data_IF_999372280457
#
_entry.id   IF_999372280457
#
_cell.length_a   1.000
_cell.length_b   1.000
_cell.length_c   1.000
_cell.angle_alpha   90.00
_cell.angle_beta   90.00
_cell.angle_gamma   90.00
#
_symmetry.space_group_name_H-M   'P 1'
#
loop_
_entity.id
_entity.type
_entity.pdbx_description
1 polymer ?
#
# COMPACT_ATOMS: atom_id res chain seq x y z
N UNK A 1 11.09 15.91 10.88
CA UNK A 1 9.72 14.82 10.56
C UNK A 1 9.52 14.52 9.47
N UNK A 2 9.60 15.72 8.62
CA UNK A 2 9.42 15.73 6.56
C UNK A 2 9.81 14.97 6.44
N UNK A 3 11.37 14.37 6.44
CA UNK A 3 12.24 13.83 5.50
C UNK A 3 12.09 12.49 6.14
N UNK A 4 12.06 12.13 7.24
CA UNK A 4 11.94 10.56 7.57
C UNK A 4 10.39 10.31 7.32
N UNK A 5 9.63 10.91 7.50
CA UNK A 5 7.87 10.62 7.12
C UNK A 5 8.04 10.36 5.38
N UNK A 6 8.57 11.39 4.13
CA UNK A 6 9.06 10.78 3.30
C UNK A 6 9.72 9.70 2.58
N UNK A 7 10.66 9.43 3.64
CA UNK A 7 11.29 7.90 3.05
C UNK A 7 10.15 7.14 3.33
N UNK A 8 9.42 7.09 4.54
CA UNK A 8 8.79 6.01 5.06
C UNK A 8 7.76 5.80 4.02
N UNK A 9 6.65 7.02 3.20
CA UNK A 9 6.02 7.21 2.45
C UNK A 9 6.56 6.34 1.75
N UNK A 10 7.62 6.65 0.79
CA UNK A 10 8.21 5.97 -0.48
C UNK A 10 8.36 4.56 -0.23
N UNK A 11 8.85 4.00 0.86
CA UNK A 11 9.22 2.38 1.30
C UNK A 11 7.88 2.29 1.23
N UNK A 12 6.96 2.39 2.34
CA UNK A 12 5.52 2.00 2.39
C UNK A 12 4.64 1.64 1.05
N UNK A 13 5.31 2.64 0.16
CA UNK A 13 4.39 2.98 -1.61
C UNK A 13 4.85 1.95 -2.35
N UNK A 14 6.43 2.19 -2.59
CA UNK A 14 6.99 1.28 -3.26
C UNK A 14 6.86 -0.70 -2.74
N UNK A 15 6.80 -0.63 -1.64
CA UNK A 15 6.38 -1.91 -0.99
C UNK A 15 4.94 -2.55 -1.56
N UNK A 16 4.12 -1.29 -1.62
CA UNK A 16 2.50 -1.81 -1.33
C UNK A 16 2.51 -2.24 -2.56
N UNK A 17 3.11 -1.46 -3.57
CA UNK A 17 3.29 -1.50 -5.49
C UNK A 17 3.53 -2.59 -5.34
N UNK A 18 5.00 -3.05 -5.04
CA UNK A 18 5.55 -4.41 -5.46
C UNK A 18 4.56 -5.74 -5.41
N UNK A 19 3.80 -5.63 -4.05
CA UNK A 19 3.29 -6.71 -3.70
C UNK A 19 1.76 -6.77 -4.12
N UNK A 20 1.38 -5.80 -4.59
CA UNK A 20 -0.11 -5.65 -5.48
C UNK A 20 0.70 -6.15 -6.75
N UNK A 21 1.51 -5.96 -7.68
CA UNK A 21 1.76 -6.57 -9.16
C UNK A 21 2.22 -8.32 -9.01
N UNK A 22 2.82 -8.09 -7.92
CA UNK A 22 2.98 -9.88 -7.12
C UNK A 22 1.74 -10.68 -7.27
N UNK A 23 0.82 -10.20 -6.49
CA UNK A 23 -0.63 -11.07 -6.08
C UNK A 23 -1.46 -10.53 -7.21
N UNK A 24 -1.28 -9.81 -8.35
CA UNK A 24 -1.75 -9.62 -9.79
C UNK A 24 -1.26 -11.29 -10.40
N UNK A 25 0.00 -11.02 -10.36
CA UNK A 25 0.77 -11.88 -11.13
C UNK A 25 0.51 -13.40 -10.89
N UNK A 26 0.32 -13.93 -9.48
CA UNK A 26 0.51 -14.80 -8.97
C UNK A 26 -1.37 -15.33 -9.24
N UNK A 27 -2.11 -14.35 -9.36
CA UNK A 27 -4.09 -14.53 -9.75
C UNK A 27 -3.52 -15.57 -11.19
N UNK A 28 -2.93 -14.59 -12.01
CA UNK A 28 -2.80 -14.71 -13.82
C UNK A 28 -2.15 -16.59 -13.56
N UNK A 29 -1.41 -16.67 -13.01
CA UNK A 29 -0.42 -17.75 -12.65
C UNK A 29 -1.42 -18.95 -12.30
N UNK A 30 -2.30 -18.84 -11.47
CA UNK A 30 -3.09 -19.52 -10.68
C UNK A 30 -4.37 -19.80 -11.39
N UNK A 31 -4.21 -19.35 -12.10
CA UNK A 31 -5.68 -19.47 -14.13
C UNK A 31 -6.60 -18.93 -13.21
N UNK A 32 -7.03 -17.69 -12.34
CA UNK A 32 -7.80 -17.13 -11.70
C UNK A 32 -8.07 -16.08 -12.57
N UNK A 33 -8.42 -15.76 -14.07
CA UNK A 33 -8.10 -14.90 -14.34
C UNK A 33 -9.17 -13.55 -14.50
N UNK A 34 -10.76 -13.74 -13.81
CA UNK A 34 -11.62 -13.17 -13.00
C UNK A 34 -11.08 -12.12 -12.03
N UNK A 35 -10.25 -12.76 -11.01
CA UNK A 35 -9.65 -12.15 -9.94
C UNK A 35 -8.04 -11.63 -10.11
N UNK A 36 -7.49 -12.17 -11.40
CA UNK A 36 -6.52 -11.10 -11.89
C UNK A 36 -6.76 -9.88 -12.21
N UNK A 37 -8.10 -9.64 -13.33
CA UNK A 37 -8.35 -8.52 -13.71
C UNK A 37 -9.20 -7.82 -12.91
N UNK A 38 -10.28 -8.34 -11.61
CA UNK A 38 -10.65 -7.56 -10.51
C UNK A 38 -9.79 -6.97 -9.79
N UNK A 39 -8.51 -7.34 -9.59
CA UNK A 39 -7.45 -6.92 -8.64
C UNK A 39 -6.38 -5.66 -9.40
N UNK A 40 -6.57 -5.67 -10.83
CA UNK A 40 -6.35 -4.65 -11.63
C UNK A 40 -6.70 -3.11 -11.01
N UNK A 41 -8.21 -3.13 -11.21
CA UNK A 41 -9.45 -2.16 -11.12
C UNK A 41 -9.47 -1.71 -9.32
N UNK A 42 -9.42 -2.88 -8.51
CA UNK A 42 -10.16 -2.67 -7.16
C UNK A 42 -9.07 -3.78 -6.62
N UNK A 43 -7.46 -2.74 -5.67
CA UNK A 43 -6.76 -3.80 -4.50
C UNK A 43 -7.15 -4.34 -3.53
N UNK A 44 -7.94 -3.76 -3.36
CA UNK A 44 -8.88 -4.76 -2.32
C UNK A 44 -9.03 -5.95 -2.80
N UNK A 45 -9.52 -6.63 -3.96
CA UNK A 45 -9.58 -7.52 -4.82
C UNK A 45 -8.75 -8.47 -4.44
N UNK A 46 -7.54 -7.82 -4.61
CA UNK A 46 -5.99 -8.73 -4.85
C UNK A 46 -5.93 -8.94 -3.41
N UNK A 47 -6.02 -8.20 -2.54
CA UNK A 47 -6.06 -8.44 -0.91
C UNK A 47 -6.90 -9.96 -0.59
N UNK A 48 -8.24 -9.97 -0.63
CA UNK A 48 -9.40 -11.34 -0.75
C UNK A 48 -8.72 -12.04 -1.29
N UNK A 49 -8.40 -12.11 -2.49
CA UNK A 49 -8.03 -13.35 -3.00
C UNK A 49 -6.68 -14.04 -2.48
N UNK A 50 -5.77 -13.27 -2.19
CA UNK A 50 -4.67 -13.57 -1.15
C UNK A 50 -5.07 -14.52 -0.18
N UNK A 51 -5.70 -13.51 0.50
CA UNK A 51 -6.40 -14.28 1.86
C UNK A 51 -7.27 -15.72 1.29
N UNK A 52 -7.69 -15.58 0.45
CA UNK A 52 -8.36 -17.09 0.01
C UNK A 52 -7.61 -18.43 -0.58
N UNK A 53 -6.52 -17.76 -0.95
CA UNK A 53 -5.43 -19.02 -1.51
C UNK A 53 -4.96 -18.71 -0.78
N UNK A 54 -5.02 -19.31 0.97
CA UNK A 54 -3.69 -19.03 1.87
C UNK A 54 -2.16 -18.35 1.78
N UNK A 55 -2.51 -17.48 1.12
CA UNK A 55 -1.07 -16.64 1.21
C UNK A 55 -0.84 -15.61 1.72
N UNK A 56 -1.44 -16.05 3.28
CA UNK A 56 -1.51 -14.75 4.31
C UNK A 56 -0.54 -14.09 4.59
N UNK A 57 0.90 -14.83 4.44
CA UNK A 57 2.46 -14.07 4.56
C UNK A 57 2.29 -12.82 3.62
N UNK A 58 1.68 -13.45 2.15
CA UNK A 58 2.02 -12.22 1.12
C UNK A 58 1.11 -10.74 2.09
N UNK A 59 -0.41 -11.12 2.35
CA UNK A 59 -1.28 -10.26 2.16
C UNK A 59 -0.69 -9.53 3.98
N UNK A 60 -0.16 -10.62 4.63
CA UNK A 60 0.23 -9.20 5.74
C UNK A 60 1.14 -8.65 5.48
N UNK A 61 2.01 -8.98 4.80
CA UNK A 61 3.33 -8.04 4.53
C UNK A 61 2.68 -6.95 3.80
N UNK A 62 1.14 -6.80 2.92
CA UNK A 62 0.72 -5.88 2.24
C UNK A 62 0.38 -5.28 3.32
N UNK A 63 -0.66 -5.49 4.08
CA UNK A 63 -1.25 -5.22 5.62
C UNK A 63 0.29 -4.01 6.08
N UNK A 64 1.16 -4.42 6.58
CA UNK A 64 2.48 -3.83 6.76
C UNK A 64 2.62 -2.06 6.11
N UNK A 65 3.30 -3.08 4.94
CA UNK A 65 3.72 -2.28 3.77
C UNK A 65 2.63 -0.76 3.63
N UNK A 66 0.79 -1.02 3.73
CA UNK A 66 0.16 -0.11 3.85
C UNK A 66 0.29 0.83 4.95
N UNK A 67 0.38 0.04 6.31
CA UNK A 67 0.12 1.18 7.24
C UNK A 67 1.71 1.94 7.59
N UNK A 68 2.82 1.08 7.02
CA UNK A 68 4.07 2.57 6.53
C UNK A 68 3.71 3.28 5.89
N UNK A 69 3.35 3.35 4.78
CA UNK A 69 3.33 4.08 4.02
C UNK A 69 2.10 5.41 4.66
N UNK A 70 0.72 4.95 5.57
CA UNK A 70 0.14 5.75 6.54
C UNK A 70 0.78 6.50 7.39
N UNK A 71 1.83 5.86 8.42
CA UNK A 71 2.34 6.65 9.39
C UNK A 71 3.45 7.23 8.68
N UNK A 72 4.12 7.12 7.74
CA UNK A 72 5.04 8.27 6.86
C UNK A 72 4.81 8.98 6.34
N UNK A 73 2.69 8.70 5.72
CA UNK A 73 2.52 10.12 4.85
C UNK A 73 1.83 11.27 6.63
N UNK A 74 1.44 10.73 7.32
CA UNK A 74 0.84 11.11 8.32
C UNK A 74 2.17 11.70 9.26
N UNK A 75 3.76 11.72 9.18
CA UNK A 75 4.66 12.61 9.74
C UNK A 75 5.04 13.44 8.56
N UNK A 76 4.81 13.41 7.72
CA UNK A 76 5.54 13.55 6.59
C UNK A 76 4.28 15.03 6.40
N UNK A 77 3.16 15.08 6.16
CA UNK A 77 1.69 15.80 6.33
C UNK A 77 2.21 16.79 7.76
N UNK A 78 2.12 15.85 8.54
CA UNK A 78 1.95 17.01 9.82
C UNK A 78 3.49 17.49 10.45
N UNK A 79 4.63 17.51 9.60
CA UNK A 79 5.65 18.01 9.84
C UNK A 79 6.21 19.17 8.73
N UNK A 80 5.14 19.12 7.02
CA UNK A 80 5.04 19.98 6.58
C UNK A 80 3.99 20.89 7.77
N UNK A 81 2.50 20.56 7.88
CA UNK A 81 1.92 21.85 8.27
C UNK A 81 2.26 22.27 9.64
N UNK A 82 3.31 21.67 10.43
CA UNK A 82 4.20 22.37 11.56
C UNK A 82 5.19 23.11 10.65
N UNK A 83 5.79 23.29 10.17
CA UNK A 83 6.49 24.04 9.51
C UNK A 83 6.05 25.19 8.45
N UNK A 84 4.81 25.25 8.21
CA UNK A 84 3.91 26.70 7.47
C UNK A 84 2.48 25.99 8.06
N UNK A 85 2.41 26.88 9.26
CA UNK A 85 1.21 26.65 9.63
C UNK A 85 -0.41 27.26 9.06
N UNK A 86 -0.10 28.01 8.35
CA UNK A 86 -0.88 28.45 7.41
C UNK A 86 -1.49 27.70 6.26
N UNK A 87 -0.73 26.57 6.16
CA UNK A 87 -1.35 25.48 5.53
C UNK A 87 -2.96 24.85 6.15
N UNK A 88 -3.62 25.11 7.36
CA UNK A 88 -4.17 24.71 7.58
C UNK A 88 -5.70 25.85 7.61
N UNK A 89 -5.13 27.04 7.57
CA UNK A 89 -6.61 27.87 7.39
C UNK A 89 -7.09 28.21 6.03
N UNK A 90 -6.19 27.51 5.00
CA UNK A 90 -6.95 27.11 3.33
C UNK A 90 -7.83 25.83 3.26
#
# INVERSE_FOLDING_TARGET
MTAIGGILTAVGGIGSLVIWIMAIVKAFKAKDTVWGVLSIFLPICALIWLFMKKQTKLAVYWIVAIVLYIIGFVLAAGGAVAANPDLLIQ
#
